data_IF_036773172212
#
_entry.id   IF_036773172212
#
_cell.length_a   1.000
_cell.length_b   1.000
_cell.length_c   1.000
_cell.angle_alpha   90.00
_cell.angle_beta   90.00
_cell.angle_gamma   90.00
#
_symmetry.space_group_name_H-M   'P 1'
#
loop_
_entity.id
_entity.type
_entity.pdbx_description
1 polymer ?
#
# COMPACT_ATOMS: atom_id res chain seq x y z
N UNK A 1 7.28 27.21 19.38
CA UNK A 1 7.34 27.20 18.46
C UNK A 1 8.34 26.27 18.26
N UNK A 2 7.72 24.88 17.66
CA UNK A 2 9.08 24.07 16.72
C UNK A 2 8.61 24.24 15.33
N UNK A 3 9.31 24.59 14.63
CA UNK A 3 9.61 24.62 13.39
C UNK A 3 9.44 23.36 12.97
N UNK A 4 8.94 23.29 11.80
CA UNK A 4 8.68 21.70 11.16
C UNK A 4 9.95 21.33 10.77
N UNK A 5 10.48 19.89 10.86
CA UNK A 5 11.68 19.68 10.57
C UNK A 5 11.38 19.12 9.25
N UNK A 6 12.69 19.69 8.48
CA UNK A 6 13.32 19.62 7.31
C UNK A 6 13.13 17.80 6.88
N UNK A 7 12.18 16.89 6.11
CA UNK A 7 12.15 15.56 5.74
C UNK A 7 13.35 15.50 4.84
N UNK A 8 13.62 14.09 4.46
CA UNK A 8 14.44 13.69 3.62
C UNK A 8 13.89 13.77 2.33
N UNK A 9 14.65 14.42 1.57
CA UNK A 9 13.73 14.16 -0.11
C UNK A 9 14.75 13.67 -1.03
N UNK A 10 13.90 12.67 -1.42
CA UNK A 10 14.63 11.52 -2.50
C UNK A 10 14.14 11.65 -3.64
N UNK A 11 14.06 12.91 -4.94
CA UNK A 11 13.55 12.81 -5.77
C UNK A 11 14.06 12.19 -7.08
N UNK A 12 13.70 11.23 -7.93
CA UNK A 12 14.33 10.57 -8.75
C UNK A 12 14.36 11.08 -10.42
N UNK A 13 13.48 11.90 -10.47
CA UNK A 13 12.90 12.53 -11.79
C UNK A 13 12.52 14.23 -11.82
N UNK A 14 12.14 14.52 -10.89
CA UNK A 14 11.84 15.92 -10.20
C UNK A 14 12.59 16.84 -9.69
N UNK A 15 12.78 18.31 -9.74
CA UNK A 15 13.41 18.92 -9.55
C UNK A 15 13.39 18.81 -8.16
N UNK A 16 14.09 19.56 -7.18
CA UNK A 16 13.74 20.55 -5.77
C UNK A 16 14.07 22.00 -6.07
N UNK A 17 12.51 22.71 -5.34
CA UNK A 17 12.52 24.39 -5.16
C UNK A 17 12.42 24.94 -3.52
N UNK A 18 13.13 25.69 -3.22
CA UNK A 18 13.19 26.55 -2.08
C UNK A 18 12.80 27.28 -1.60
N UNK A 19 11.52 27.50 -0.61
CA UNK A 19 10.76 28.53 -0.21
C UNK A 19 10.58 28.17 1.37
N UNK A 20 10.72 29.67 1.80
CA UNK A 20 10.42 29.72 2.98
C UNK A 20 11.92 29.37 4.08
N UNK A 21 12.72 28.88 3.69
CA UNK A 21 13.91 28.21 4.18
C UNK A 21 13.94 26.49 4.08
N UNK A 22 12.83 26.00 3.64
CA UNK A 22 12.98 24.44 3.41
C UNK A 22 12.92 24.30 1.84
N UNK A 23 13.01 23.38 1.78
CA UNK A 23 12.81 22.81 0.53
C UNK A 23 11.41 21.36 0.03
N UNK A 24 11.43 21.38 -1.05
CA UNK A 24 10.32 20.66 -1.54
C UNK A 24 10.30 20.08 -3.04
N UNK A 25 9.74 18.67 -3.14
CA UNK A 25 9.99 18.44 -4.53
C UNK A 25 8.77 19.40 -5.72
N UNK A 26 9.32 19.78 -6.87
CA UNK A 26 8.44 19.95 -7.34
C UNK A 26 7.90 19.30 -8.54
N UNK A 27 6.92 18.66 -8.02
CA UNK A 27 6.13 17.58 -8.46
C UNK A 27 5.12 17.89 -10.08
N UNK A 28 4.91 19.25 -10.47
CA UNK A 28 4.42 19.12 -11.52
C UNK A 28 5.16 20.48 -12.53
N UNK A 29 6.67 20.26 -12.47
CA UNK A 29 7.69 21.01 -12.63
C UNK A 29 7.29 22.63 -12.97
N UNK A 30 6.63 23.16 -12.64
CA UNK A 30 6.13 24.62 -12.99
C UNK A 30 7.44 25.53 -12.28
N UNK A 31 8.00 25.16 -11.67
CA UNK A 31 9.19 26.00 -10.54
C UNK A 31 8.08 26.73 -9.47
N UNK A 32 7.56 26.83 -9.50
CA UNK A 32 6.39 27.46 -7.84
C UNK A 32 5.75 26.31 -6.93
N UNK A 33 6.41 26.92 -5.77
CA UNK A 33 5.85 25.58 -4.59
C UNK A 33 4.16 25.97 -4.46
N UNK A 34 3.22 24.98 -4.97
CA UNK A 34 1.93 24.63 -5.00
C UNK A 34 1.72 23.83 -3.67
N UNK A 35 0.45 24.07 -3.23
CA UNK A 35 -0.31 23.15 -1.71
C UNK A 35 -0.38 22.22 -1.72
N UNK A 36 -0.33 21.56 -2.57
CA UNK A 36 0.03 19.89 -2.81
C UNK A 36 1.34 19.45 -2.34
N UNK A 37 2.33 20.04 -3.31
CA UNK A 37 3.68 20.46 -2.72
C UNK A 37 4.16 19.88 -1.63
N UNK A 38 3.59 21.27 -0.68
CA UNK A 38 3.95 21.32 0.58
C UNK A 38 3.65 20.62 1.55
N UNK A 39 4.89 19.45 2.00
CA UNK A 39 4.45 18.61 2.93
C UNK A 39 4.01 19.03 4.45
N UNK A 40 4.39 20.40 4.95
CA UNK A 40 3.73 21.03 6.04
C UNK A 40 2.68 20.80 6.18
N UNK A 41 1.83 21.19 5.08
CA UNK A 41 0.34 21.02 4.88
C UNK A 41 -0.23 19.71 5.47
N UNK A 42 -1.48 19.44 5.76
CA UNK A 42 -2.33 18.26 6.01
C UNK A 42 -2.21 17.78 4.87
N UNK A 43 -2.87 16.64 4.84
CA UNK A 43 -3.02 15.79 3.95
C UNK A 43 -3.93 15.95 3.09
N UNK A 44 -5.60 16.65 3.99
CA UNK A 44 -6.87 16.86 3.13
C UNK A 44 -6.72 17.97 2.38
N UNK A 45 -6.14 19.01 3.09
CA UNK A 45 -5.50 20.48 2.30
C UNK A 45 -5.06 20.03 0.94
N UNK A 46 -3.53 19.12 0.97
CA UNK A 46 -2.88 18.72 -0.40
C UNK A 46 -3.59 17.87 -1.35
N UNK A 47 -4.43 17.53 -0.72
CA UNK A 47 -5.58 16.36 -1.74
C UNK A 47 -6.70 16.98 -2.23
N UNK A 48 -6.91 18.58 -1.84
CA UNK A 48 -7.95 19.15 -1.82
C UNK A 48 -7.34 20.18 -3.12
N UNK A 49 -6.03 20.54 -2.94
CA UNK A 49 -5.45 21.37 -4.05
C UNK A 49 -5.26 20.16 -5.58
N UNK A 50 -4.22 19.16 -5.39
CA UNK A 50 -4.01 18.17 -5.91
C UNK A 50 -5.31 17.93 -7.29
N UNK A 51 -6.64 17.69 -6.41
CA UNK A 51 -7.92 17.00 -7.20
C UNK A 51 -8.02 18.55 -8.01
N UNK A 52 -7.85 19.45 -7.81
CA UNK A 52 -8.13 20.69 -8.54
C UNK A 52 -7.69 20.73 -9.72
N UNK A 53 -6.35 20.72 -9.45
CA UNK A 53 -5.11 20.96 -10.66
C UNK A 53 -5.23 20.08 -11.58
N UNK A 54 -6.08 18.20 -11.15
CA UNK A 54 -6.40 17.23 -12.15
C UNK A 54 -7.49 17.45 -13.08
N UNK A 55 -7.07 16.81 -14.05
CA UNK A 55 -8.23 16.78 -15.62
C UNK A 55 -9.26 15.61 -14.87
N UNK A 56 -9.96 15.15 -15.65
CA UNK A 56 -11.13 14.14 -15.43
C UNK A 56 -10.47 12.72 -15.19
N UNK A 57 -9.86 12.89 -16.50
CA UNK A 57 -9.07 11.60 -16.86
C UNK A 57 -7.70 11.05 -16.08
N UNK A 58 -7.29 11.84 -15.13
CA UNK A 58 -6.38 11.64 -14.60
C UNK A 58 -6.95 10.92 -12.63
N UNK A 59 -8.28 11.98 -12.82
CA UNK A 59 -9.14 11.64 -11.30
C UNK A 59 -9.61 10.11 -11.89
N UNK A 60 -10.10 9.48 -13.07
CA UNK A 60 -10.41 8.58 -13.26
C UNK A 60 -9.53 7.17 -13.31
N UNK A 61 -8.22 8.01 -14.31
CA UNK A 61 -7.10 6.93 -13.05
C UNK A 61 -6.40 6.89 -12.27
N UNK A 62 -6.88 7.68 -11.18
CA UNK A 62 -6.40 7.37 -9.76
C UNK A 62 -6.73 6.25 -9.55
N UNK A 63 -8.45 6.38 -9.80
CA UNK A 63 -9.30 4.86 -9.28
C UNK A 63 -9.17 3.55 -9.65
N UNK A 64 -8.45 3.34 -10.85
CA UNK A 64 -7.89 2.46 -11.07
C UNK A 64 -7.10 1.50 -10.45
N UNK A 65 -6.66 0.35 -10.33
CA UNK A 65 -6.42 -0.47 -9.61
C UNK A 65 -6.21 -2.09 -10.66
N UNK A 66 -5.48 -2.31 -11.69
CA UNK A 66 -4.75 -3.35 -12.72
C UNK A 66 -4.01 -4.01 -11.76
N UNK A 67 -4.07 -5.24 -12.25
CA UNK A 67 -2.84 -6.55 -11.65
C UNK A 67 -1.80 -6.37 -12.48
N UNK A 68 -0.30 -6.08 -11.31
CA UNK A 68 0.58 -6.56 -12.48
C UNK A 68 1.35 -7.54 -12.37
N UNK A 69 1.89 -8.24 -13.01
CA UNK A 69 2.39 -9.27 -13.14
C UNK A 69 4.30 -8.94 -13.63
N UNK A 70 4.78 -9.81 -12.80
CA UNK A 70 7.04 -9.59 -13.45
C UNK A 70 7.04 -10.15 -15.02
N UNK A 71 7.63 -9.88 -15.50
CA UNK A 71 7.64 -11.10 -16.33
C UNK A 71 8.30 -12.20 -16.05
N UNK A 72 8.74 -13.43 -17.18
CA UNK A 72 9.51 -14.49 -16.62
C UNK A 72 10.63 -14.87 -16.09
N UNK A 73 11.43 -13.30 -16.95
CA UNK A 73 12.43 -13.09 -16.29
C UNK A 73 12.57 -12.40 -15.13
N UNK A 74 12.08 -11.72 -14.38
CA UNK A 74 11.18 -10.88 -12.94
C UNK A 74 11.99 -9.65 -13.60
N UNK A 75 11.83 -9.33 -14.86
CA UNK A 75 11.87 -8.14 -15.36
C UNK A 75 10.64 -7.29 -15.32
N UNK A 76 10.12 -5.92 -15.47
CA UNK A 76 9.22 -5.13 -15.41
C UNK A 76 8.60 -4.76 -16.97
N UNK A 77 7.43 -5.54 -17.07
CA UNK A 77 6.69 -5.19 -17.84
C UNK A 77 6.74 -3.66 -18.76
N UNK A 78 7.05 -3.45 -19.98
CA UNK A 78 7.01 -2.05 -20.59
C UNK A 78 5.94 -1.30 -20.32
N UNK A 79 4.78 -1.95 -20.06
CA UNK A 79 3.22 -1.35 -20.58
C UNK A 79 3.20 -0.73 -19.04
N UNK A 80 4.21 -0.73 -18.23
CA UNK A 80 4.31 -0.07 -16.65
C UNK A 80 4.66 1.11 -16.84
N UNK A 81 5.65 1.52 -17.40
CA UNK A 81 5.67 2.73 -17.82
C UNK A 81 4.54 3.39 -18.45
N UNK A 82 3.69 3.20 -19.20
CA UNK A 82 2.99 4.09 -19.67
C UNK A 82 1.72 4.31 -18.53
N UNK A 83 1.12 2.77 -18.16
CA UNK A 83 0.10 3.29 -17.17
C UNK A 83 0.59 4.07 -16.01
N UNK A 84 1.92 4.12 -15.40
CA UNK A 84 2.09 4.77 -14.06
C UNK A 84 2.84 6.52 -15.14
N UNK A 85 3.39 6.69 -16.13
CA UNK A 85 3.42 8.30 -16.21
C UNK A 85 2.82 9.06 -17.12
N UNK A 86 1.88 8.11 -18.17
CA UNK A 86 1.28 8.55 -19.29
C UNK A 86 -0.14 8.46 -18.79
N UNK A 87 -0.71 7.53 -18.38
CA UNK A 87 -2.28 7.32 -17.93
C UNK A 87 -2.32 7.69 -16.09
N UNK A 88 -0.96 7.74 -15.35
CA UNK A 88 -1.43 8.02 -14.18
C UNK A 88 -1.94 7.00 -13.34
N UNK A 89 -2.17 6.24 -13.55
CA UNK A 89 -3.02 4.48 -12.64
C UNK A 89 -2.45 4.70 -10.84
N UNK A 90 -3.63 5.18 -9.97
CA UNK A 90 -3.84 5.34 -8.66
C UNK A 90 -3.03 4.58 -7.91
N UNK A 91 -3.43 3.10 -8.08
CA UNK A 91 -3.05 1.93 -7.37
C UNK A 91 -2.83 0.52 -8.40
N UNK A 92 -1.26 0.12 -8.09
CA UNK A 92 -1.59 -1.56 -8.46
C UNK A 92 -1.63 -2.33 -7.64
N UNK A 93 -2.31 -4.11 -8.16
CA UNK A 93 -1.79 -4.67 -7.45
C UNK A 93 -0.85 -5.81 -8.11
N UNK A 94 0.27 -6.25 -6.75
CA UNK A 94 1.78 -6.88 -7.42
C UNK A 94 1.53 -8.48 -6.88
N UNK A 95 1.56 -9.39 -7.59
CA UNK A 95 1.83 -10.98 -7.26
C UNK A 95 3.02 -11.36 -7.86
N UNK A 96 3.75 -12.34 -7.28
CA UNK A 96 5.11 -13.32 -7.63
C UNK A 96 6.26 -12.35 -7.96
N UNK A 97 6.74 -12.00 -7.47
CA UNK A 97 8.26 -11.50 -7.12
C UNK A 97 8.88 -12.89 -6.95
N UNK A 98 10.18 -12.78 -7.59
CA UNK A 98 11.51 -13.60 -7.29
C UNK A 98 11.95 -13.31 -6.31
N UNK A 99 12.36 -12.48 -5.53
CA UNK A 99 13.60 -12.02 -4.38
C UNK A 99 12.83 -10.77 -4.05
N UNK A 100 13.34 -10.58 -2.66
CA UNK A 100 13.46 -8.89 -2.43
C UNK A 100 13.76 -8.14 -2.45
N UNK A 101 15.04 -8.01 -3.02
CA UNK A 101 15.64 -7.26 -3.81
C UNK A 101 14.79 -7.39 -5.35
N UNK A 102 14.22 -7.87 -5.78
CA UNK A 102 13.73 -7.97 -7.38
C UNK A 102 11.87 -6.97 -6.88
N UNK A 103 11.64 -7.10 -5.47
CA UNK A 103 10.52 -6.52 -4.88
C UNK A 103 10.99 -5.38 -4.75
N UNK A 104 11.79 -4.70 -4.50
CA UNK A 104 12.08 -3.41 -4.05
C UNK A 104 12.56 -2.39 -5.06
N UNK A 105 13.56 -3.02 -5.74
CA UNK A 105 13.81 -2.80 -7.28
C UNK A 105 12.45 -2.49 -8.61
N UNK A 106 11.66 -3.04 -8.13
CA UNK A 106 10.54 -3.17 -8.80
C UNK A 106 9.47 -2.05 -8.58
N UNK A 107 9.13 -1.91 -6.73
CA UNK A 107 8.76 -0.86 -6.29
C UNK A 107 9.80 0.64 -6.46
N UNK A 108 11.31 0.62 -6.87
CA UNK A 108 11.46 1.66 -6.88
C UNK A 108 11.50 2.32 -8.44
N UNK A 109 11.44 1.47 -9.26
CA UNK A 109 11.10 2.07 -10.75
C UNK A 109 9.64 2.37 -11.32
N UNK A 110 9.03 1.74 -10.44
CA UNK A 110 7.13 1.87 -10.53
C UNK A 110 6.98 3.56 -10.20
N UNK A 111 7.91 3.99 -8.69
CA UNK A 111 7.30 5.06 -8.05
C UNK A 111 8.29 6.20 -8.70
N UNK A 112 9.88 5.93 -9.76
CA UNK A 112 10.30 6.79 -10.49
C UNK A 112 9.51 6.60 -11.99
N UNK A 113 8.49 6.16 -12.59
CA UNK A 113 7.68 6.16 -13.57
C UNK A 113 6.41 7.12 -13.09
N UNK A 114 5.96 6.92 -11.71
CA UNK A 114 5.00 7.44 -11.31
C UNK A 114 5.41 9.38 -11.02
N UNK A 115 6.61 8.99 -10.74
CA UNK A 115 7.06 10.61 -10.27
C UNK A 115 7.54 11.47 -11.75
N UNK A 116 7.57 10.44 -12.62
CA UNK A 116 7.67 11.19 -14.11
C UNK A 116 6.34 11.98 -15.02
N UNK A 117 5.28 11.43 -13.99
CA UNK A 117 3.97 12.15 -14.84
C UNK A 117 3.44 13.58 -14.15
N UNK A 118 2.59 14.18 -14.56
CA UNK A 118 2.42 15.26 -15.09
C UNK A 118 2.19 15.85 -13.92
N UNK A 119 1.72 15.46 -12.91
CA UNK A 119 1.88 15.75 -11.51
C UNK A 119 2.53 15.09 -10.59
N UNK A 120 3.29 14.24 -10.93
CA UNK A 120 4.21 13.39 -9.80
C UNK A 120 3.11 12.69 -8.59
N UNK A 121 2.19 12.50 -8.65
CA UNK A 121 1.28 11.37 -8.09
C UNK A 121 2.22 9.48 -7.84
N UNK A 122 2.71 9.90 -6.70
CA UNK A 122 3.10 7.87 -6.16
C UNK A 122 1.66 6.94 -6.67
N UNK A 123 2.66 6.07 -6.89
CA UNK A 123 1.32 5.07 -7.05
C UNK A 123 1.39 4.08 -5.57
N UNK A 124 0.04 4.08 -5.05
CA UNK A 124 0.01 3.38 -4.16
C UNK A 124 -0.26 1.65 -4.35
N UNK A 125 1.20 0.78 -4.45
CA UNK A 125 1.49 -0.43 -4.60
C UNK A 125 0.55 -1.46 -3.37
N UNK A 126 -0.38 -2.49 -3.68
CA UNK A 126 -0.58 -3.33 -2.48
C UNK A 126 -0.28 -4.68 -3.26
N UNK A 127 -0.23 -5.56 -2.15
CA UNK A 127 -0.38 -7.20 -2.59
C UNK A 127 -1.41 -7.82 -1.80
N UNK A 128 -1.70 -8.90 -1.69
CA UNK A 128 -2.77 -10.12 -1.24
C UNK A 128 -1.86 -10.70 -0.11
N UNK A 129 -1.89 -9.87 0.96
CA UNK A 129 -0.54 -11.07 1.90
C UNK A 129 -1.55 -11.36 3.49
N UNK A 130 -2.51 -12.08 3.10
CA UNK A 130 -3.18 -13.23 4.08
C UNK A 130 -2.31 -13.87 4.97
N UNK A 131 -1.09 -14.44 4.93
CA UNK A 131 -0.79 -14.89 5.67
C UNK A 131 0.97 -14.79 5.66
N UNK A 132 1.54 -13.68 5.89
CA UNK A 132 2.84 -12.51 5.87
C UNK A 132 3.11 -12.32 4.05
N UNK A 133 4.22 -11.93 3.66
CA UNK A 133 4.89 -11.88 2.50
C UNK A 133 5.00 -12.89 1.32
N UNK A 134 3.80 -13.92 1.17
CA UNK A 134 4.17 -15.02 0.72
C UNK A 134 4.55 -14.90 -0.65
N UNK A 135 3.79 -13.94 -1.53
CA UNK A 135 4.02 -13.71 -2.67
C UNK A 135 5.34 -13.27 -3.36
N UNK A 136 6.44 -13.13 -2.23
CA UNK A 136 7.56 -12.24 -2.51
C UNK A 136 8.82 -13.50 -1.58
N UNK A 137 9.50 -14.35 -2.49
CA UNK A 137 10.71 -15.39 -2.26
C UNK A 137 11.96 -14.74 -1.07
N UNK A 138 12.17 -15.22 -0.61
CA UNK A 138 12.83 -14.94 0.56
C UNK A 138 11.93 -14.27 1.77
N UNK A 139 10.58 -13.86 1.52
CA UNK A 139 9.96 -12.91 2.92
C UNK A 139 9.17 -13.85 3.70
N UNK A 140 9.34 -13.55 4.64
CA UNK A 140 7.89 -13.84 5.83
C UNK A 140 7.32 -14.71 5.36
N UNK A 141 6.75 -16.00 5.73
CA UNK A 141 5.68 -17.10 5.22
C UNK A 141 4.86 -17.33 6.84
N UNK A 142 4.14 -16.34 7.23
CA UNK A 142 3.08 -16.82 8.35
C UNK A 142 2.00 -17.81 8.42
N UNK A 143 1.75 -18.68 9.50
CA UNK A 143 0.59 -19.75 9.16
C UNK A 143 -0.64 -18.86 8.93
N UNK A 144 -1.72 -19.74 7.75
CA UNK A 144 -2.82 -18.85 7.58
C UNK A 144 -3.78 -18.64 9.08
N UNK A 145 -4.51 -17.23 8.63
CA UNK A 145 -5.39 -17.23 9.48
C UNK A 145 -6.02 -17.50 10.90
N UNK A 146 -6.82 -19.26 10.31
CA UNK A 146 -7.23 -19.92 10.47
C UNK A 146 -6.63 -20.75 11.60
N UNK A 147 -5.42 -20.82 11.42
CA UNK A 147 -4.37 -21.82 12.13
C UNK A 147 -3.95 -20.61 13.27
N UNK A 148 -4.18 -19.25 12.79
CA UNK A 148 -3.79 -18.18 13.83
C UNK A 148 -4.95 -18.32 14.73
N UNK A 149 -6.20 -18.14 14.44
CA UNK A 149 -7.63 -18.41 15.14
C UNK A 149 -7.31 -19.45 16.30
N UNK A 150 -7.22 -20.20 15.78
CA UNK A 150 -6.84 -21.60 16.42
C UNK A 150 -6.19 -21.70 17.81
N UNK A 151 -4.66 -21.02 17.89
CA UNK A 151 -4.68 -20.27 19.12
C UNK A 151 -5.27 -19.25 20.16
N UNK A 152 -6.18 -18.39 19.92
CA UNK A 152 -6.83 -17.62 20.47
C UNK A 152 -6.09 -16.36 20.75
N UNK A 153 -4.68 -15.89 20.71
CA UNK A 153 -4.00 -15.50 20.78
C UNK A 153 -3.73 -14.06 19.86
N UNK A 154 -4.20 -13.06 20.50
CA UNK A 154 -4.63 -11.34 19.92
C UNK A 154 -3.11 -10.88 20.04
N UNK A 155 -2.14 -11.24 20.56
CA UNK A 155 -1.10 -10.21 20.47
C UNK A 155 -0.33 -11.67 19.95
N UNK A 156 -0.17 -12.36 19.40
CA UNK A 156 0.51 -13.26 18.18
C UNK A 156 0.37 -12.81 16.92
N UNK A 157 -0.90 -12.69 16.98
CA UNK A 157 -1.59 -12.27 15.59
C UNK A 157 -0.76 -10.42 15.45
N UNK A 158 -1.03 -9.16 15.92
CA UNK A 158 -0.51 -8.72 16.39
C UNK A 158 1.11 -8.36 15.58
N UNK A 159 2.30 -9.43 16.48
CA UNK A 159 3.59 -9.70 16.44
C UNK A 159 3.29 -10.27 15.29
N UNK A 160 2.99 -11.21 14.47
CA UNK A 160 2.97 -11.59 12.77
C UNK A 160 2.42 -10.46 12.24
N UNK A 161 1.59 -9.76 12.09
CA UNK A 161 1.58 -8.65 11.39
C UNK A 161 2.30 -7.22 10.98
N UNK A 162 2.89 -6.98 12.43
CA UNK A 162 4.00 -6.22 12.69
C UNK A 162 5.34 -6.98 11.82
N UNK A 163 5.71 -7.53 11.64
CA UNK A 163 6.64 -8.45 10.65
C UNK A 163 6.06 -8.43 9.31
N UNK A 164 5.35 -8.15 9.11
CA UNK A 164 4.13 -8.28 7.34
C UNK A 164 4.52 -6.55 7.30
N UNK A 165 3.96 -5.83 8.29
CA UNK A 165 4.36 -4.79 7.86
C UNK A 165 5.25 -4.09 7.78
N UNK A 166 6.17 -4.34 8.50
CA UNK A 166 7.93 -3.97 8.54
C UNK A 166 8.29 -4.71 7.00
N UNK A 167 8.56 -5.84 6.70
CA UNK A 167 8.27 -6.21 5.11
C UNK A 167 7.95 -5.68 4.37
N UNK A 168 6.74 -5.22 3.77
CA UNK A 168 6.04 -4.58 3.27
C UNK A 168 6.41 -3.26 2.75
N UNK A 169 6.53 -2.40 4.21
CA UNK A 169 8.11 -1.39 3.82
C UNK A 169 8.89 -1.09 3.47
N UNK A 170 9.65 -2.48 4.22
CA UNK A 170 10.87 -2.47 3.62
C UNK A 170 11.13 -2.56 1.80
N UNK A 171 10.33 -3.29 1.34
CA UNK A 171 10.22 -3.32 -0.48
C UNK A 171 9.45 -2.35 -0.82
N UNK A 172 9.36 -1.18 -0.37
CA UNK A 172 8.26 -0.58 -0.88
C UNK A 172 6.63 -0.43 -1.18
N UNK A 173 5.86 -1.60 -0.86
CA UNK A 173 4.91 -1.63 -0.55
C UNK A 173 3.86 -1.11 0.61
N UNK A 174 3.07 -0.74 0.34
CA UNK A 174 2.35 0.60 1.17
C UNK A 174 0.35 -0.05 1.73
N UNK A 175 0.57 -0.94 1.08
CA UNK A 175 -0.98 -1.56 1.27
C UNK A 175 -1.10 -2.99 1.05
N UNK A 176 -1.89 -3.89 2.06
CA UNK A 176 -1.73 -5.18 1.91
C UNK A 176 -3.84 -5.26 1.44
N UNK A 177 -4.01 -6.19 0.50
CA UNK A 177 -5.27 -6.82 0.50
C UNK A 177 -6.15 -7.86 1.94
N UNK A 178 -5.59 -7.46 3.01
CA UNK A 178 -6.10 -8.37 4.01
C UNK A 178 -5.92 -7.78 5.54
N UNK A 179 -6.75 -7.79 6.19
CA UNK A 179 -7.18 -9.38 6.69
C UNK A 179 -8.54 -9.26 5.78
N UNK A 180 -8.94 -10.87 5.65
CA UNK A 180 -10.08 -11.65 5.31
C UNK A 180 -10.70 -11.74 6.57
N UNK A 181 -11.65 -11.18 6.01
CA UNK A 181 -12.42 -10.73 7.48
C UNK A 181 -14.26 -11.75 7.21
N UNK A 182 -14.39 -12.20 6.39
CA UNK A 182 -15.21 -13.41 5.99
C UNK A 182 -15.57 -14.63 7.10
N UNK A 183 -16.82 -14.51 7.52
CA UNK A 183 -17.12 -15.70 8.23
C UNK A 183 -17.60 -17.18 7.36
N UNK A 184 -16.27 -17.66 8.13
CA UNK A 184 -15.85 -19.29 7.29
C UNK A 184 -18.09 -20.07 7.35
N UNK A 185 -18.67 -19.77 7.04
CA UNK A 185 -20.10 -20.30 7.22
C UNK A 185 -20.05 -21.30 6.36
N UNK A 186 -19.32 -21.73 5.60
CA UNK A 186 -19.26 -22.62 3.82
C UNK A 186 -18.01 -23.46 4.30
N UNK A 187 -18.08 -24.51 4.90
CA UNK A 187 -16.99 -25.49 4.77
C UNK A 187 -16.19 -25.61 3.69
N UNK A 188 -16.95 -25.91 2.80
CA UNK A 188 -16.62 -26.52 1.46
C UNK A 188 -15.79 -25.03 0.74
N UNK A 189 -15.61 -23.92 1.10
CA UNK A 189 -15.14 -22.81 0.75
C UNK A 189 -13.92 -22.73 0.47
N UNK A 190 -13.02 -22.97 -0.71
CA UNK A 190 -11.73 -23.37 -0.72
C UNK A 190 -10.83 -21.89 0.10
N UNK A 191 -11.45 -21.35 0.53
CA UNK A 191 -10.59 -19.81 0.95
C UNK A 191 -10.79 -20.03 2.40
N UNK A 192 -11.44 -20.72 3.24
CA UNK A 192 -11.64 -21.54 4.77
C UNK A 192 -10.38 -21.01 5.43
N UNK A 193 -9.54 -21.50 5.02
CA UNK A 193 -7.97 -21.14 5.50
C UNK A 193 -7.36 -20.00 5.85
N UNK A 194 -8.13 -19.16 5.22
CA UNK A 194 -7.52 -17.40 5.08
C UNK A 194 -8.64 -16.53 5.82
N UNK A 195 -9.56 -17.27 6.33
CA UNK A 195 -10.60 -16.61 7.82
C UNK A 195 -9.86 -16.64 8.85
N UNK A 196 -10.40 -16.13 9.44
CA UNK A 196 -10.11 -16.56 11.51
C UNK A 196 -11.46 -17.29 11.69
N UNK A 197 -12.37 -18.24 11.20
CA UNK A 197 -13.17 -19.01 11.07
C UNK A 197 -14.88 -18.87 11.31
N UNK A 198 -15.80 -19.17 11.80
CA UNK A 198 -17.06 -19.05 12.18
C UNK A 198 -17.52 -18.60 12.99
N UNK A 199 -16.88 -17.81 14.20
CA UNK A 199 -17.18 -17.39 15.10
C UNK A 199 -16.88 -16.49 14.94
N UNK A 200 -18.22 -15.49 14.55
CA UNK A 200 -18.02 -13.88 14.55
C UNK A 200 -17.47 -12.76 15.52
N UNK A 201 -17.32 -13.31 16.85
CA UNK A 201 -16.52 -12.38 17.95
C UNK A 201 -15.49 -12.72 17.95
N UNK A 202 -15.00 -14.11 17.75
CA UNK A 202 -13.57 -14.27 17.50
C UNK A 202 -12.51 -13.63 16.27
N UNK A 203 -13.45 -13.43 15.19
CA UNK A 203 -12.97 -12.94 13.56
C UNK A 203 -13.24 -11.49 14.32
N UNK A 204 -13.60 -10.70 14.76
CA UNK A 204 -13.80 -9.39 15.36
C UNK A 204 -12.54 -8.96 15.69
N UNK A 205 -12.11 -10.13 17.04
CA UNK A 205 -10.91 -9.34 17.87
C UNK A 205 -10.01 -9.56 16.99
N UNK A 206 -9.57 -10.92 16.16
CA UNK A 206 -8.48 -11.51 15.51
C UNK A 206 -8.02 -10.14 14.11
N UNK A 207 -9.35 -9.75 13.69
CA UNK A 207 -9.44 -8.75 12.66
C UNK A 207 -9.14 -7.37 13.03
N UNK A 208 -9.37 -7.15 14.16
CA UNK A 208 -9.25 -5.57 14.67
C UNK A 208 -7.70 -5.70 15.08
N UNK A 209 -7.37 -6.62 15.99
CA UNK A 209 -5.79 -7.04 16.43
C UNK A 209 -4.76 -6.82 15.15
N UNK A 210 -5.19 -7.27 13.96
CA UNK A 210 -4.24 -7.14 12.66
C UNK A 210 -4.40 -6.08 12.11
N UNK A 211 -5.39 -5.22 12.09
CA UNK A 211 -5.50 -3.96 11.21
C UNK A 211 -4.75 -2.96 12.16
N UNK A 212 -4.60 -2.89 13.46
CA UNK A 212 -4.23 -1.96 14.69
C UNK A 212 -2.87 -2.20 14.47
N UNK A 213 -2.03 -3.43 14.44
CA UNK A 213 -0.71 -4.03 13.82
C UNK A 213 -0.37 -3.25 12.28
N UNK A 214 -0.92 -3.70 11.27
CA UNK A 214 -1.00 -2.89 9.64
C UNK A 214 -0.88 -1.42 9.93
N UNK A 215 -1.66 -1.04 10.85
CA UNK A 215 -2.18 1.09 10.71
C UNK A 215 -0.79 1.12 11.76
N UNK A 216 -0.19 0.29 12.27
CA UNK A 216 1.12 0.71 13.76
C UNK A 216 0.19 1.53 14.36
N UNK A 217 -0.56 1.33 14.93
CA UNK A 217 -1.32 1.74 16.29
C UNK A 217 -3.06 2.10 15.88
N UNK A 218 -3.56 2.65 16.98
CA UNK A 218 -5.18 2.47 16.90
C UNK A 218 -5.28 3.74 16.34
N UNK A 219 -4.94 5.07 16.13
CA UNK A 219 -4.80 6.29 16.26
C UNK A 219 -4.96 6.27 14.21
N UNK A 220 -5.37 5.62 13.32
CA UNK A 220 -5.04 6.03 12.03
C UNK A 220 -3.52 5.79 11.57
N UNK A 221 -3.86 5.74 10.34
CA UNK A 221 -2.20 6.10 9.30
C UNK A 221 -1.49 6.78 9.81
N UNK A 222 0.07 6.25 10.00
CA UNK A 222 1.39 7.09 9.91
C UNK A 222 2.25 6.72 9.24
N UNK A 223 3.64 7.76 9.28
CA UNK A 223 4.82 6.74 8.09
C UNK A 223 5.14 5.61 8.56
N UNK A 224 4.56 4.54 9.49
CA UNK A 224 5.02 3.19 9.70
C UNK A 224 4.26 2.51 9.30
N UNK A 225 2.79 3.29 8.52
CA UNK A 225 1.75 1.99 8.56
C UNK A 225 1.88 1.61 6.68
N UNK A 226 1.22 0.50 6.63
CA UNK A 226 0.37 0.38 5.77
C UNK A 226 -0.77 0.39 5.36
N UNK A 227 -1.53 0.72 4.15
CA UNK A 227 -2.88 0.61 4.50
C UNK A 227 -3.63 -0.97 4.63
N UNK A 228 -4.20 -1.12 5.02
CA UNK A 228 -5.22 -2.24 5.30
C UNK A 228 -6.35 -2.43 4.25
N UNK A 229 -6.61 -2.93 3.79
CA UNK A 229 -8.10 -3.47 3.08
C UNK A 229 -8.71 -4.49 3.95
N UNK A 230 -9.66 -4.58 4.55
CA UNK A 230 -10.21 -5.25 4.83
C UNK A 230 -11.38 -6.35 3.75
N UNK A 231 -11.42 -7.32 3.78
CA UNK A 231 -12.06 -7.88 2.74
C UNK A 231 -12.94 -9.63 2.97
N UNK A 232 -14.06 -10.11 2.59
CA UNK A 232 -14.48 -8.94 1.31
C UNK A 232 -15.94 -8.38 1.31
N UNK A 233 -15.65 -7.24 1.65
CA UNK A 233 -17.00 -6.37 2.24
C UNK A 233 -18.25 -6.33 1.46
N UNK A 234 -19.87 -6.73 1.93
CA UNK A 234 -19.80 -7.13 2.89
C UNK A 234 -19.83 -8.49 3.65
N UNK A 235 -18.79 -9.40 2.99
CA UNK A 235 -18.77 -10.76 2.99
C UNK A 235 -18.37 -11.67 1.92
N UNK A 236 -17.72 -12.55 1.60
CA UNK A 236 -17.46 -13.67 0.10
C UNK A 236 -18.74 -14.46 -0.16
N UNK A 237 -20.37 -13.70 0.42
CA UNK A 237 -21.57 -14.75 0.67
C UNK A 237 -21.64 -16.23 0.18
N UNK A 238 -22.06 -17.06 -0.20
CA UNK A 238 -22.36 -18.19 0.11
C UNK A 238 -21.62 -18.58 -1.46
N UNK A 239 -20.45 -19.46 -1.29
CA UNK A 239 -19.66 -20.05 -2.42
C UNK A 239 -19.35 -21.35 -2.89
#
# INVERSE_FOLDING_TARGET
GGGDEQPALNPRVKSTIEADGYRFIDLNGNGELDVYEDWRQDAQTRANDLVSQMTAREKIAQMQHPTYLPCADGSIPSYLEKWCKTEGVGMLLIRELNSVEAAATSMNTIQEFAEGSRLGIPVLVSMDSVHGLSYVTGATVTPHNLAMAATRNEELVVKLAEIAREEHIAIGVRMTLSPEADIASEPRWGRVMETFGEDPNLVTRMVTAQVIAFQNGADGLNTGSIVACMKHFPGAGPQ
#
